data_IF_196049659841
#
_entry.id   IF_196049659841
#
_cell.length_a   1.000
_cell.length_b   1.000
_cell.length_c   1.000
_cell.angle_alpha   90.00
_cell.angle_beta   90.00
_cell.angle_gamma   90.00
#
_symmetry.space_group_name_H-M   'P 1'
#
loop_
_entity.id
_entity.type
_entity.pdbx_description
1 polymer ?
#
# COMPACT_ATOMS: atom_id res chain seq x y z
N UNK A 1 17.32 -16.93 10.96
CA UNK A 1 17.48 -17.40 10.12
C UNK A 1 18.59 -17.08 9.93
N UNK A 2 19.84 -17.69 9.01
CA UNK A 2 20.70 -18.11 9.00
C UNK A 2 20.70 -18.00 7.31
N UNK A 3 22.45 -17.24 6.66
CA UNK A 3 21.94 -17.03 5.29
C UNK A 3 21.60 -18.26 4.74
N UNK A 4 22.64 -19.79 5.00
CA UNK A 4 22.66 -21.27 4.16
C UNK A 4 20.77 -21.22 4.52
N UNK A 5 20.26 -21.09 5.46
CA UNK A 5 18.85 -21.64 5.63
C UNK A 5 17.76 -20.82 5.13
N UNK A 6 18.24 -19.46 4.71
CA UNK A 6 17.15 -18.94 3.46
C UNK A 6 17.27 -19.62 2.52
N UNK A 7 18.93 -19.58 1.78
CA UNK A 7 19.28 -20.05 0.94
C UNK A 7 18.41 -21.58 0.75
N UNK A 8 18.26 -22.23 1.55
CA UNK A 8 17.65 -23.83 0.85
C UNK A 8 16.47 -23.33 0.85
N UNK A 9 15.53 -22.87 2.14
CA UNK A 9 13.99 -22.19 1.55
C UNK A 9 13.67 -21.81 0.44
N UNK A 10 14.54 -20.66 -0.01
CA UNK A 10 14.26 -20.45 -1.58
C UNK A 10 14.17 -21.55 -2.36
N UNK A 11 15.40 -22.24 -2.55
CA UNK A 11 15.42 -23.37 -3.63
C UNK A 11 14.35 -24.60 -2.85
N UNK A 12 14.01 -24.65 -1.65
CA UNK A 12 12.55 -25.34 -1.40
C UNK A 12 11.32 -24.97 -2.18
N UNK A 13 11.20 -23.70 -2.12
CA UNK A 13 10.09 -23.03 -2.61
C UNK A 13 10.24 -23.20 -4.50
N UNK A 14 11.30 -22.72 -4.90
CA UNK A 14 11.46 -22.77 -6.42
C UNK A 14 11.53 -24.00 -6.63
N UNK A 15 12.00 -25.31 -6.40
CA UNK A 15 11.55 -26.74 -6.51
C UNK A 15 10.10 -27.10 -6.51
N UNK A 16 9.48 -26.61 -5.36
CA UNK A 16 8.33 -26.65 -5.49
C UNK A 16 7.06 -26.00 -6.61
N UNK A 17 7.51 -25.10 -6.90
CA UNK A 17 7.15 -23.57 -8.29
C UNK A 17 6.83 -24.77 -9.39
N UNK A 18 8.33 -25.35 -9.90
CA UNK A 18 8.51 -25.94 -11.07
C UNK A 18 7.74 -27.22 -10.54
N UNK A 19 7.30 -27.70 -9.64
CA UNK A 19 6.37 -28.33 -9.63
C UNK A 19 5.16 -28.55 -10.65
N UNK A 20 5.23 -27.31 -10.86
CA UNK A 20 3.42 -27.48 -11.67
C UNK A 20 2.38 -27.16 -10.50
N UNK A 21 2.32 -27.55 -9.12
CA UNK A 21 1.34 -27.75 -8.45
C UNK A 21 0.44 -26.69 -8.55
N UNK A 22 1.30 -25.19 -8.36
CA UNK A 22 0.54 -23.92 -8.34
C UNK A 22 -0.37 -22.98 -9.80
N UNK A 23 -0.30 -24.00 -10.69
CA UNK A 23 -0.80 -23.55 -11.81
C UNK A 23 -2.24 -24.43 -12.26
N UNK A 24 -2.75 -24.88 -11.20
CA UNK A 24 -3.88 -25.35 -11.02
C UNK A 24 -4.84 -24.08 -10.16
N UNK A 25 -6.06 -23.90 -10.60
CA UNK A 25 -6.07 -22.41 -10.13
C UNK A 25 -7.34 -23.38 -8.90
N UNK A 26 -7.55 -24.15 -8.72
CA UNK A 26 -8.41 -25.21 -7.85
C UNK A 26 -7.24 -25.31 -6.46
N UNK A 27 -6.11 -25.24 -6.68
CA UNK A 27 -5.34 -25.40 -5.59
C UNK A 27 -4.92 -24.16 -4.76
N UNK A 28 -4.82 -22.57 -5.91
CA UNK A 28 -4.72 -21.44 -5.31
C UNK A 28 -6.33 -21.26 -4.25
N UNK A 29 -7.19 -21.56 -5.03
CA UNK A 29 -8.49 -20.94 -4.47
C UNK A 29 -8.32 -21.83 -3.13
N UNK A 30 -8.22 -23.31 -2.75
CA UNK A 30 -7.68 -24.23 -1.72
C UNK A 30 -6.95 -23.70 -0.67
N UNK A 31 -6.02 -23.07 -1.12
CA UNK A 31 -5.19 -21.96 -0.34
C UNK A 31 -5.89 -20.62 0.20
N UNK A 32 -6.25 -20.03 -0.74
CA UNK A 32 -6.99 -18.93 -0.40
C UNK A 32 -8.28 -19.25 1.33
N UNK A 33 -8.88 -20.04 0.61
CA UNK A 33 -9.59 -20.67 1.72
C UNK A 33 -9.43 -21.19 2.94
N UNK A 34 -7.85 -21.55 2.86
CA UNK A 34 -7.60 -22.15 4.26
C UNK A 34 -6.57 -20.94 5.00
N UNK A 35 -6.10 -19.94 4.10
CA UNK A 35 -6.19 -18.80 4.77
C UNK A 35 -6.50 -18.11 5.75
N UNK A 36 -8.32 -18.00 5.09
CA UNK A 36 -9.19 -17.53 5.20
C UNK A 36 -9.36 -18.09 6.50
N UNK A 37 -10.17 -19.72 6.45
CA UNK A 37 -10.40 -20.05 7.55
C UNK A 37 -9.44 -20.32 9.52
N UNK A 38 -7.81 -19.72 8.83
CA UNK A 38 -7.28 -19.86 10.19
C UNK A 38 -7.42 -18.43 10.61
N UNK A 39 -7.07 -17.08 9.45
CA UNK A 39 -7.67 -15.83 9.93
C UNK A 39 -9.13 -15.55 10.69
N UNK A 40 -10.10 -16.14 10.48
CA UNK A 40 -11.14 -16.39 11.33
C UNK A 40 -10.96 -17.25 12.87
N UNK A 41 -10.44 -18.06 12.63
CA UNK A 41 -9.73 -18.93 13.79
C UNK A 41 -8.98 -18.02 14.95
N UNK A 42 -7.84 -17.47 14.28
CA UNK A 42 -7.24 -16.50 14.99
C UNK A 42 -7.73 -14.78 15.51
N UNK A 43 -8.86 -14.51 14.95
CA UNK A 43 -9.15 -13.59 15.30
C UNK A 43 -8.90 -12.70 16.36
N UNK A 44 -8.98 -13.34 17.67
CA UNK A 44 -8.96 -13.09 18.67
C UNK A 44 -7.36 -12.92 19.19
N UNK A 45 -6.49 -13.43 18.73
CA UNK A 45 -4.94 -13.51 19.16
C UNK A 45 -4.22 -12.35 18.32
N UNK A 46 -5.38 -12.21 17.16
CA UNK A 46 -4.60 -10.85 16.13
C UNK A 46 -4.44 -9.37 16.68
N UNK A 47 -5.80 -9.46 17.47
CA UNK A 47 -6.68 -8.01 18.21
C UNK A 47 -5.47 -8.18 19.35
N UNK A 48 -4.77 -9.49 19.76
CA UNK A 48 -4.14 -9.21 21.17
C UNK A 48 -2.96 -8.73 21.10
N UNK A 49 -2.41 -9.71 19.64
CA UNK A 49 -0.84 -9.46 19.29
C UNK A 49 -0.47 -7.86 18.56
N UNK A 50 -1.59 -7.36 17.84
CA UNK A 50 -1.94 -6.05 17.11
C UNK A 50 -1.86 -4.72 18.64
N UNK A 51 -2.27 -5.30 19.44
CA UNK A 51 -2.53 -4.20 20.59
C UNK A 51 -1.43 -4.43 21.28
N UNK A 52 -1.02 -5.48 21.94
CA UNK A 52 0.77 -5.36 22.11
C UNK A 52 1.86 -4.57 21.82
N UNK A 53 1.61 -4.81 20.20
CA UNK A 53 3.04 -3.86 19.70
C UNK A 53 2.32 -2.32 19.39
N UNK A 54 1.30 -2.03 19.04
CA UNK A 54 0.63 -0.66 18.84
C UNK A 54 -0.42 0.29 19.84
N UNK A 55 -0.66 -0.95 20.94
CA UNK A 55 -2.04 -0.25 21.44
C UNK A 55 -3.68 -0.06 20.94
N UNK A 56 -3.60 -0.52 19.58
CA UNK A 56 -4.76 -0.38 18.74
C UNK A 56 -6.12 -1.23 19.76
N UNK A 57 -7.08 -0.63 20.12
CA UNK A 57 -8.01 -1.47 20.58
C UNK A 57 -8.54 -2.76 19.13
N UNK A 58 -9.80 -3.70 20.01
CA UNK A 58 -9.69 -4.46 19.05
C UNK A 58 -10.85 -3.90 18.24
N UNK A 59 -11.74 -3.29 17.99
CA UNK A 59 -12.92 -2.45 16.99
C UNK A 59 -12.04 -2.14 16.12
N UNK A 60 -10.65 -1.23 15.63
CA UNK A 60 -9.65 -0.47 14.95
C UNK A 60 -8.68 -1.54 14.82
N UNK A 61 -8.17 -2.25 14.88
CA UNK A 61 -7.43 -3.77 14.72
C UNK A 61 -8.41 -4.63 13.53
N UNK A 62 -9.85 -4.87 13.39
CA UNK A 62 -10.47 -5.10 12.88
C UNK A 62 -11.07 -4.33 12.11
N UNK A 63 -11.38 -2.86 12.27
CA UNK A 63 -11.59 -2.18 10.91
C UNK A 63 -10.35 -1.69 9.39
N UNK A 64 -9.73 -1.59 10.60
CA UNK A 64 -8.10 -1.09 9.66
C UNK A 64 -7.20 -3.12 9.49
N UNK A 65 -7.19 -3.62 9.48
CA UNK A 65 -6.19 -5.03 9.17
C UNK A 65 -7.38 -6.01 9.07
N UNK A 66 -7.83 -6.46 10.37
CA UNK A 66 -8.17 -7.85 9.89
C UNK A 66 -9.67 -8.12 9.11
N UNK A 67 -10.71 -6.96 8.94
CA UNK A 67 -11.89 -7.08 8.35
C UNK A 67 -11.39 -6.40 6.45
N UNK A 68 -10.39 -5.84 6.49
CA UNK A 68 -9.78 -5.10 5.53
C UNK A 68 -9.51 -6.48 4.45
N UNK A 69 -8.99 -7.57 5.36
CA UNK A 69 -7.91 -8.90 4.75
C UNK A 69 -8.75 -9.37 4.52
N UNK A 70 -10.27 -10.08 5.07
CA UNK A 70 -10.95 -10.82 4.84
C UNK A 70 -11.87 -10.05 4.01
N UNK A 71 -12.32 -9.06 4.13
CA UNK A 71 -12.39 -8.36 2.04
C UNK A 71 -11.79 -8.87 0.65
N UNK A 72 -10.59 -8.35 1.17
CA UNK A 72 -9.41 -8.91 -0.06
C UNK A 72 -9.74 -10.21 -0.31
N UNK A 73 -9.89 -10.93 0.97
CA UNK A 73 -10.07 -12.61 0.23
C UNK A 73 -10.88 -12.53 0.30
N UNK A 74 -12.51 -12.42 0.53
CA UNK A 74 -13.63 -12.64 -0.44
C UNK A 74 -13.51 -12.30 -1.51
N UNK A 75 -12.63 -11.09 -1.99
CA UNK A 75 -12.73 -10.49 -3.52
C UNK A 75 -11.90 -11.46 -4.42
N UNK A 76 -10.68 -12.16 -3.87
CA UNK A 76 -9.83 -12.73 -4.63
C UNK A 76 -10.36 -14.30 -4.56
N UNK A 77 -11.09 -15.12 -3.98
CA UNK A 77 -11.95 -16.15 -3.63
C UNK A 77 -12.96 -16.19 -4.88
N UNK A 78 -13.48 -15.23 -5.26
CA UNK A 78 -14.74 -15.03 -6.21
C UNK A 78 -14.42 -14.60 -7.46
N UNK A 79 -13.42 -13.78 -7.29
CA UNK A 79 -12.25 -13.80 -9.10
C UNK A 79 -11.38 -14.53 -9.57
N UNK A 80 -10.59 -15.07 -8.42
CA UNK A 80 -9.61 -15.78 -9.66
C UNK A 80 -9.61 -16.85 -9.93
N UNK A 81 -10.96 -17.46 -10.63
CA UNK A 81 -10.80 -18.47 -11.17
C UNK A 81 -11.08 -17.18 -12.74
N UNK A 82 -11.88 -16.05 -12.68
CA UNK A 82 -11.85 -15.33 -13.90
C UNK A 82 -10.91 -14.63 -14.12
N UNK A 83 -9.52 -14.27 -13.37
CA UNK A 83 -8.68 -13.53 -13.37
C UNK A 83 -7.78 -15.04 -14.27
N UNK A 84 -7.37 -16.02 -13.74
CA UNK A 84 -6.51 -16.65 -14.30
C UNK A 84 -7.07 -17.61 -15.27
N UNK A 85 -8.01 -16.88 -16.57
CA UNK A 85 -8.50 -17.34 -17.73
C UNK A 85 -7.49 -16.33 -18.93
N UNK A 86 -7.37 -16.98 -19.77
CA UNK A 86 -6.46 -16.23 -20.91
C UNK A 86 -7.72 -15.15 -21.70
N UNK A 87 -7.23 -14.31 -21.75
CA UNK A 87 -7.99 -13.38 -22.45
C UNK A 87 -7.53 -12.94 -23.92
N UNK A 88 -8.57 -13.14 -24.50
CA UNK A 88 -8.60 -12.78 -26.46
C UNK A 88 -8.51 -11.81 -26.51
N UNK A 89 -7.67 -11.61 -27.38
CA UNK A 89 -8.02 -9.69 -28.20
C UNK A 89 -8.11 -9.94 -29.20
N UNK A 90 -8.02 -8.53 -29.94
CA UNK A 90 -7.94 -8.15 -31.61
C UNK A 90 -7.25 -8.83 -31.85
N UNK A 91 -7.19 -9.59 -33.53
CA UNK A 91 -6.29 -10.44 -34.15
C UNK A 91 -6.27 -9.27 -35.05
N UNK A 92 -4.97 -8.45 -35.74
CA UNK A 92 -4.87 -7.83 -36.73
C UNK A 92 -5.31 -8.72 -38.33
N UNK A 93 -6.19 -7.72 -39.03
CA UNK A 93 -6.04 -8.83 -40.36
C UNK A 93 -4.87 -9.36 -40.90
N UNK A 94 -3.40 -8.77 -41.10
CA UNK A 94 -2.58 -9.20 -41.63
C UNK A 94 -1.94 -10.51 -41.20
N UNK A 95 -2.63 -10.90 -39.68
CA UNK A 95 -2.71 -12.52 -39.44
C UNK A 95 -3.26 -13.69 -39.42
N UNK A 96 -4.33 -12.90 -40.42
CA UNK A 96 -5.24 -14.36 -40.48
C UNK A 96 -4.70 -15.35 -41.28
N UNK A 97 -4.92 -16.41 -40.94
CA UNK A 97 -6.11 -17.16 -39.91
C UNK A 97 -5.49 -17.12 -38.37
N UNK A 98 -5.83 -16.49 -37.37
CA UNK A 98 -4.90 -16.46 -36.05
C UNK A 98 -5.78 -16.26 -35.07
N UNK A 99 -5.72 -16.96 -33.24
CA UNK A 99 -6.31 -16.23 -32.55
C UNK A 99 -5.07 -15.47 -31.57
N UNK A 100 -5.27 -14.44 -31.08
CA UNK A 100 -4.50 -13.87 -30.28
C UNK A 100 -4.93 -13.57 -28.74
N UNK A 101 -4.16 -13.97 -28.27
CA UNK A 101 -4.79 -13.58 -26.52
C UNK A 101 -3.95 -13.73 -25.73
N UNK A 102 -3.78 -13.01 -24.36
CA UNK A 102 -2.51 -12.59 -23.14
C UNK A 102 -3.13 -14.29 -22.17
N UNK A 103 -2.14 -14.38 -21.52
CA UNK A 103 -2.40 -16.04 -20.52
C UNK A 103 -1.27 -15.54 -19.53
N UNK A 104 -2.17 -15.00 -18.22
CA UNK A 104 -1.26 -15.17 -17.14
C UNK A 104 -0.82 -16.20 -16.94
N UNK A 105 0.60 -15.81 -16.00
CA UNK A 105 1.65 -16.44 -15.51
C UNK A 105 1.91 -16.27 -14.05
N UNK A 106 2.06 -16.74 -13.19
CA UNK A 106 2.96 -16.40 -12.38
C UNK A 106 4.30 -16.17 -12.44
N UNK A 107 4.80 -15.33 -11.67
CA UNK A 107 6.19 -15.15 -12.07
C UNK A 107 7.28 -16.14 -10.95
N UNK A 108 6.89 -16.48 -9.76
CA UNK A 108 7.70 -17.58 -9.55
C UNK A 108 7.64 -17.41 -7.67
N UNK A 109 8.95 -17.49 -7.38
CA UNK A 109 8.98 -17.44 -5.74
C UNK A 109 9.29 -16.22 -5.83
N UNK A 110 8.11 -15.56 -4.82
CA UNK A 110 8.30 -14.32 -4.45
C UNK A 110 8.70 -13.36 -3.16
N UNK A 111 9.20 -12.35 -2.65
CA UNK A 111 9.38 -11.70 -1.50
C UNK A 111 8.34 -10.53 -0.80
N UNK A 112 8.06 -10.76 0.07
CA UNK A 112 7.04 -9.77 1.04
C UNK A 112 7.64 -8.95 1.98
N UNK A 113 7.67 -7.64 1.70
CA UNK A 113 8.77 -7.43 2.68
C UNK A 113 7.10 -6.20 3.29
N UNK A 114 6.99 -6.18 4.75
CA UNK A 114 6.11 -5.75 4.91
C UNK A 114 6.42 -5.07 6.76
N UNK A 115 5.98 -3.78 6.70
CA UNK A 115 5.85 -3.03 7.68
C UNK A 115 4.98 -3.31 8.97
N UNK A 116 5.74 -2.30 9.99
CA UNK A 116 5.10 -2.27 11.65
C UNK A 116 3.55 -1.59 11.88
N UNK A 117 3.07 -0.39 11.05
CA UNK A 117 2.28 0.40 11.45
C UNK A 117 0.98 -0.72 11.11
N UNK A 118 0.81 -1.63 10.17
CA UNK A 118 -0.45 -2.22 10.07
C UNK A 118 0.39 -3.33 9.75
N UNK A 119 0.77 -4.33 10.51
CA UNK A 119 1.53 -5.70 10.16
C UNK A 119 0.70 -6.79 9.64
N UNK A 120 -0.21 -6.98 10.12
CA UNK A 120 -0.96 -7.99 10.10
C UNK A 120 -1.60 -7.27 8.29
N UNK A 121 -2.22 -6.34 8.14
CA UNK A 121 -3.06 -6.29 6.95
C UNK A 121 -1.74 -5.89 5.80
N UNK A 122 -0.69 -5.66 5.78
CA UNK A 122 0.10 -5.29 4.83
C UNK A 122 1.25 -6.59 4.48
N UNK A 123 1.18 -7.51 5.88
CA UNK A 123 1.88 -9.23 5.12
C UNK A 123 0.70 -9.43 4.44
N UNK A 124 -0.24 -9.55 5.19
CA UNK A 124 -1.80 -10.48 4.29
C UNK A 124 -2.20 -10.74 3.11
N UNK A 125 -2.47 -8.92 3.08
CA UNK A 125 -2.81 -8.72 1.65
C UNK A 125 -1.96 -8.90 0.31
N UNK A 126 -0.62 -8.48 0.48
CA UNK A 126 0.24 -9.19 -0.98
C UNK A 126 0.20 -10.06 -0.88
N UNK A 127 0.14 -11.00 0.59
CA UNK A 127 0.33 -12.76 0.40
C UNK A 127 -1.07 -13.06 -0.14
N UNK A 128 -2.15 -12.59 -0.24
CA UNK A 128 -3.68 -13.21 -0.90
C UNK A 128 -3.72 -13.28 -2.46
N UNK A 129 -2.84 -11.87 -2.93
CA UNK A 129 -2.84 -11.92 -4.19
C UNK A 129 -1.34 -12.35 -4.93
N UNK A 130 -0.74 -12.49 -4.21
CA UNK A 130 0.35 -13.64 -4.77
C UNK A 130 0.31 -14.77 -4.86
N UNK A 131 -0.79 -15.85 -3.98
CA UNK A 131 -1.26 -17.06 -4.04
C UNK A 131 -2.37 -17.07 -5.36
N UNK A 132 -3.19 -16.08 -5.11
CA UNK A 132 -3.91 -16.13 -6.33
C UNK A 132 -3.84 -16.03 -7.79
N UNK A 133 -2.00 -15.01 -7.44
CA UNK A 133 -1.78 -15.35 -8.92
C UNK A 133 -0.44 -16.50 -9.31
N UNK A 134 -1.05 -17.57 -8.39
CA UNK A 134 -0.17 -18.61 -8.59
C UNK A 134 1.70 -18.73 -7.97
N UNK A 135 1.48 -17.62 -7.38
CA UNK A 135 3.15 -17.68 -6.92
C UNK A 135 3.81 -18.31 -5.43
N UNK A 136 4.72 -18.86 -4.96
CA UNK A 136 5.02 -19.20 -3.97
C UNK A 136 5.49 -18.11 -3.38
N UNK A 137 5.66 -17.97 -1.90
CA UNK A 137 5.89 -16.50 -0.80
C UNK A 137 6.68 -17.47 0.48
N UNK A 138 7.85 -16.22 0.17
CA UNK A 138 8.38 -16.10 1.72
C UNK A 138 8.04 -14.06 2.04
N UNK A 139 7.40 -14.53 3.30
CA UNK A 139 6.88 -13.42 4.11
C UNK A 139 8.38 -12.79 5.26
N UNK A 140 8.62 -11.74 4.97
CA UNK A 140 9.38 -10.75 5.84
C UNK A 140 8.38 -9.59 6.75
N UNK A 141 7.91 -10.15 7.74
CA UNK A 141 7.06 -9.00 8.47
C UNK A 141 8.41 -8.16 9.12
N UNK A 142 7.94 -6.98 9.63
CA UNK A 142 8.69 -5.93 10.91
C UNK A 142 9.38 -6.61 11.89
N UNK A 143 10.79 -6.12 11.85
CA UNK A 143 10.79 -6.67 13.58
C UNK A 143 10.52 -6.08 14.76
N UNK A 144 9.71 -4.49 14.44
CA UNK A 144 9.06 -3.73 15.16
C UNK A 144 8.09 -4.07 16.05
N UNK A 145 7.26 -5.13 14.93
CA UNK A 145 5.63 -5.31 15.35
C UNK A 145 5.97 -7.11 15.86
N UNK A 146 6.47 -7.27 16.56
CA UNK A 146 7.49 -8.46 17.08
C UNK A 146 6.44 -9.89 17.76
N UNK A 147 5.38 -9.63 18.39
CA UNK A 147 4.09 -10.24 18.81
C UNK A 147 3.45 -10.72 17.40
N UNK A 148 2.61 -9.35 16.34
CA UNK A 148 1.52 -9.58 15.47
C UNK A 148 2.91 -11.05 14.85
N UNK A 149 4.11 -10.28 14.59
CA UNK A 149 4.71 -10.61 13.29
C UNK A 149 5.23 -12.66 13.99
N UNK A 150 5.37 -12.69 15.53
CA UNK A 150 5.54 -14.24 15.95
C UNK A 150 4.21 -14.72 15.43
N UNK A 151 2.85 -14.16 15.66
CA UNK A 151 1.20 -14.82 15.41
C UNK A 151 1.17 -15.08 14.07
N UNK A 152 1.65 -13.96 12.74
CA UNK A 152 1.86 -14.40 12.06
C UNK A 152 2.78 -15.76 11.41
N UNK A 153 3.58 -15.54 11.91
CA UNK A 153 4.90 -17.22 11.60
C UNK A 153 3.98 -18.25 11.92
N UNK A 154 3.43 -18.53 13.13
CA UNK A 154 2.83 -19.95 13.70
C UNK A 154 1.28 -19.93 12.91
N UNK A 155 0.37 -18.56 12.23
CA UNK A 155 -0.14 -18.75 11.32
C UNK A 155 0.22 -19.68 9.93
N UNK A 156 1.10 -19.10 9.34
CA UNK A 156 1.59 -19.53 8.53
C UNK A 156 1.63 -20.99 8.28
N UNK A 157 3.11 -21.56 9.57
CA UNK A 157 3.13 -22.79 9.26
C UNK A 157 2.07 -23.50 9.99
N UNK A 158 1.22 -23.06 10.07
CA UNK A 158 -0.53 -24.09 10.63
C UNK A 158 -1.40 -24.10 9.16
N UNK A 159 -1.44 -23.28 8.81
CA UNK A 159 -1.84 -23.35 6.97
C UNK A 159 -1.01 -23.76 6.14
N UNK A 160 0.49 -23.47 5.83
CA UNK A 160 0.53 -23.95 4.77
C UNK A 160 2.61 -24.70 5.25
N UNK A 161 2.59 -25.72 3.93
CA UNK A 161 4.41 -25.99 3.68
C UNK A 161 5.19 -24.90 3.70
N UNK A 162 6.64 -24.92 4.14
CA UNK A 162 7.43 -23.61 4.39
C UNK A 162 7.78 -23.82 2.30
N UNK A 163 7.51 -24.95 1.86
CA UNK A 163 8.09 -25.07 0.08
C UNK A 163 6.81 -24.10 -0.58
N UNK A 164 5.73 -23.54 0.09
CA UNK A 164 4.75 -22.84 -0.63
C UNK A 164 4.69 -21.48 0.03
N UNK A 165 4.50 -21.57 1.26
CA UNK A 165 4.78 -20.04 1.36
C UNK A 165 4.83 -20.09 3.57
N UNK A 166 6.46 -19.46 2.91
CA UNK A 166 7.08 -19.38 4.91
C UNK A 166 7.36 -17.94 5.27
N UNK A 167 7.63 -17.83 6.52
CA UNK A 167 8.27 -16.62 7.08
C UNK A 167 9.63 -16.15 7.74
N UNK A 168 10.58 -15.65 6.98
CA UNK A 168 11.02 -15.45 7.75
C UNK A 168 11.44 -14.28 8.79
N UNK A 169 11.63 -14.37 10.20
CA UNK A 169 11.50 -13.60 11.26
C UNK A 169 13.14 -12.77 11.79
N UNK A 170 13.11 -12.00 11.83
CA UNK A 170 14.60 -11.35 12.32
C UNK A 170 14.96 -9.59 11.88
N UNK A 171 16.04 -8.92 11.37
CA UNK A 171 15.92 -8.32 11.74
C UNK A 171 16.67 -7.65 10.27
N UNK A 172 17.78 -6.57 10.56
CA UNK A 172 18.52 -5.83 9.43
C UNK A 172 18.97 -6.90 8.65
N UNK A 173 20.07 -8.11 9.50
CA UNK A 173 20.73 -8.97 9.08
C UNK A 173 20.04 -10.06 8.07
N UNK A 174 18.46 -10.45 8.81
CA UNK A 174 18.03 -11.50 7.71
C UNK A 174 17.39 -10.31 6.54
N UNK A 175 16.79 -9.16 6.60
CA UNK A 175 16.70 -8.50 5.25
C UNK A 175 17.98 -8.54 4.31
N UNK A 176 19.50 -8.05 4.86
CA UNK A 176 20.14 -8.21 3.84
C UNK A 176 19.86 -9.75 3.71
N UNK A 177 20.20 -10.50 4.23
CA UNK A 177 20.22 -11.91 3.20
C UNK A 177 18.98 -12.45 2.35
N UNK A 178 18.00 -11.91 2.92
CA UNK A 178 16.63 -11.91 1.69
C UNK A 178 17.23 -11.36 0.29
N UNK A 179 17.23 -9.65 0.55
CA UNK A 179 17.45 -9.12 -0.26
C UNK A 179 18.85 -9.38 -1.39
N UNK A 180 19.78 -10.26 -1.00
CA UNK A 180 20.95 -10.66 -1.51
C UNK A 180 20.38 -11.76 -2.63
N UNK A 181 19.41 -12.63 -2.34
CA UNK A 181 19.29 -13.72 -3.12
C UNK A 181 18.35 -13.58 -4.00
N UNK A 182 18.36 -14.31 -5.15
CA UNK A 182 17.25 -13.88 -6.03
C UNK A 182 16.12 -14.80 -6.33
N UNK A 183 14.99 -13.47 -6.36
CA UNK A 183 13.27 -13.75 -6.53
C UNK A 183 12.93 -13.25 -7.48
N UNK A 184 11.62 -14.10 -8.65
CA UNK A 184 11.36 -13.89 -9.14
C UNK A 184 10.47 -12.10 -9.49
N UNK A 185 9.70 -11.94 -8.20
CA UNK A 185 9.39 -10.86 -7.94
C UNK A 185 9.82 -10.22 -6.34
N UNK A 186 9.23 -8.93 -5.93
CA UNK A 186 10.08 -8.24 -4.37
C UNK A 186 8.64 -7.23 -4.55
N UNK A 187 7.82 -7.43 -3.36
CA UNK A 187 6.78 -6.54 -2.66
C UNK A 187 7.29 -5.85 -2.32
N UNK A 188 7.53 -4.60 -1.69
CA UNK A 188 8.11 -3.73 -0.28
C UNK A 188 7.18 -2.62 -0.13
N UNK A 189 6.97 -2.90 1.15
CA UNK A 189 6.27 -1.94 1.99
C UNK A 189 6.83 -1.19 3.13
N UNK A 190 7.15 0.16 3.13
CA UNK A 190 7.91 1.38 3.77
C UNK A 190 8.83 2.98 3.57
N UNK A 191 9.95 2.77 4.08
CA UNK A 191 10.66 3.95 4.33
C UNK A 191 10.93 4.01 2.38
N UNK A 192 11.39 5.01 2.31
CA UNK A 192 11.58 5.65 0.83
C UNK A 192 13.29 5.17 0.74
N UNK A 193 13.78 5.45 1.78
CA UNK A 193 15.47 4.77 2.42
C UNK A 193 15.65 3.50 2.11
N UNK A 194 14.66 2.52 3.13
CA UNK A 194 14.82 1.23 2.40
C UNK A 194 14.15 0.62 1.10
N UNK A 195 13.16 1.16 0.49
CA UNK A 195 12.90 1.16 -0.80
C UNK A 195 13.76 1.67 -1.85
N UNK A 196 14.64 2.17 -1.80
CA UNK A 196 15.95 2.42 -2.45
C UNK A 196 16.91 1.42 -2.47
N UNK A 197 16.76 0.77 -1.28
CA UNK A 197 18.05 -0.32 -1.04
C UNK A 197 17.63 -1.57 -1.76
N UNK A 198 15.76 -1.81 -1.60
CA UNK A 198 15.16 -3.01 -2.23
C UNK A 198 15.63 -2.79 -3.49
N UNK A 199 15.63 -1.70 -4.40
CA UNK A 199 15.68 -1.68 -5.60
C UNK A 199 17.23 -1.56 -6.26
N UNK A 200 17.78 -1.42 -5.38
CA UNK A 200 19.81 -1.34 -5.40
C UNK A 200 19.75 -2.85 -5.74
N UNK A 201 19.56 -3.83 -5.11
CA UNK A 201 19.68 -5.36 -4.59
C UNK A 201 18.77 -6.18 -5.71
N UNK A 202 17.35 -5.70 -6.18
CA UNK A 202 16.62 -6.06 -7.28
C UNK A 202 17.73 -6.13 -8.17
N UNK A 203 17.66 -5.19 -8.71
CA UNK A 203 18.61 -4.61 -10.01
C UNK A 203 19.69 -5.65 -10.53
N UNK A 204 20.35 -6.30 -9.40
CA UNK A 204 21.13 -7.67 -9.52
C UNK A 204 21.05 -8.67 -10.07
N UNK A 205 19.94 -8.85 -10.13
CA UNK A 205 18.51 -10.09 -10.63
C UNK A 205 17.94 -9.71 -11.72
N UNK A 206 17.84 -8.18 -12.13
CA UNK A 206 16.67 -7.69 -13.07
C UNK A 206 15.13 -8.14 -12.28
N UNK A 207 15.50 -8.58 -10.95
CA UNK A 207 13.76 -8.95 -10.19
C UNK A 207 13.11 -7.60 -10.51
N UNK A 208 11.49 -7.76 -11.15
CA UNK A 208 10.44 -6.70 -10.48
C UNK A 208 10.07 -6.32 -9.54
N UNK A 209 9.39 -4.97 -9.39
CA UNK A 209 9.26 -4.68 -7.79
C UNK A 209 8.13 -4.10 -7.40
N UNK A 210 7.12 -4.52 -6.37
CA UNK A 210 6.39 -2.99 -6.26
C UNK A 210 6.96 -2.61 -4.94
N UNK A 211 7.49 -1.18 -4.76
CA UNK A 211 7.20 -0.29 -3.58
C UNK A 211 6.23 0.34 -3.17
N UNK A 212 5.57 0.26 -1.97
CA UNK A 212 4.52 1.21 -1.30
C UNK A 212 5.34 1.72 -0.32
N UNK A 213 5.64 3.40 -0.74
CA UNK A 213 6.03 4.13 0.14
C UNK A 213 5.57 5.18 1.29
N UNK A 214 6.25 5.87 2.11
CA UNK A 214 5.18 7.03 2.47
C UNK A 214 5.19 8.45 1.82
N UNK A 215 5.02 9.19 2.37
CA UNK A 215 5.28 11.08 1.85
C UNK A 215 4.50 11.99 2.63
N UNK A 216 4.74 13.34 2.21
CA UNK A 216 3.68 14.26 3.02
C UNK A 216 2.18 14.68 2.20
N UNK A 217 1.35 13.86 2.57
CA UNK A 217 -0.15 13.61 2.42
C UNK A 217 -0.33 15.01 2.36
N UNK A 218 -0.77 15.99 1.88
CA UNK A 218 -1.59 17.25 2.25
C UNK A 218 -3.20 17.24 2.42
N UNK A 219 -3.85 17.68 3.35
CA UNK A 219 -4.96 17.33 3.28
C UNK A 219 -5.34 19.25 3.07
N UNK A 220 -5.70 19.44 1.78
CA UNK A 220 -6.62 20.81 1.48
C UNK A 220 -7.93 21.03 2.46
N UNK A 221 -8.31 21.90 2.93
CA UNK A 221 -9.52 22.80 3.16
C UNK A 221 -9.57 23.78 2.26
N UNK A 222 -10.26 23.95 1.43
CA UNK A 222 -11.18 25.37 0.64
C UNK A 222 -12.11 25.98 1.69
N UNK A 223 -12.02 27.36 2.07
CA UNK A 223 -13.43 28.36 2.36
C UNK A 223 -14.93 27.54 1.71
N UNK A 224 -14.94 27.10 1.14
CA UNK A 224 -16.23 26.04 0.69
C UNK A 224 -16.65 25.42 1.41
N UNK A 225 -15.62 24.84 1.97
CA UNK A 225 -15.93 23.18 2.81
C UNK A 225 -17.05 23.18 3.81
N UNK A 226 -17.53 22.67 4.35
CA UNK A 226 -18.13 21.92 5.43
C UNK A 226 -16.89 21.84 6.54
N UNK A 227 -16.78 22.89 7.23
CA UNK A 227 -15.59 23.10 8.46
C UNK A 227 -15.99 21.84 9.66
N UNK A 228 -17.17 21.73 9.90
CA UNK A 228 -17.75 20.67 10.98
C UNK A 228 -17.44 19.66 10.47
N UNK A 229 -17.73 18.95 9.41
CA UNK A 229 -17.55 17.97 9.12
C UNK A 229 -16.43 17.94 8.29
N UNK A 230 -15.52 18.73 8.17
CA UNK A 230 -14.20 18.74 7.24
C UNK A 230 -13.36 18.32 8.68
N UNK A 231 -13.37 18.52 9.89
CA UNK A 231 -12.52 18.80 11.22
C UNK A 231 -12.95 17.33 11.52
N UNK A 232 -14.55 16.77 11.45
CA UNK A 232 -14.34 15.22 12.30
C UNK A 232 -14.02 14.51 11.38
N UNK A 233 -13.83 14.82 9.74
CA UNK A 233 -13.22 13.56 9.17
C UNK A 233 -11.52 13.47 9.06
N UNK A 234 -10.93 14.47 9.15
CA UNK A 234 -9.56 14.96 9.19
C UNK A 234 -9.04 14.58 10.48
N UNK A 235 -10.03 14.57 12.00
CA UNK A 235 -9.63 14.26 13.07
C UNK A 235 -9.61 12.82 12.70
N UNK A 236 -10.07 11.78 12.19
CA UNK A 236 -10.53 10.39 12.13
C UNK A 236 -9.15 10.06 11.57
N UNK A 237 -9.00 10.38 9.87
CA UNK A 237 -7.75 10.10 8.88
C UNK A 237 -6.57 10.16 10.16
N UNK A 238 -6.51 11.31 10.78
CA UNK A 238 -4.43 12.06 10.92
C UNK A 238 -4.40 10.99 12.84
N UNK A 239 -5.66 10.98 13.15
CA UNK A 239 -5.34 10.24 14.44
C UNK A 239 -5.56 8.95 15.12
N UNK A 240 -6.05 8.11 13.72
CA UNK A 240 -5.95 6.41 13.52
C UNK A 240 -5.07 6.07 13.64
N UNK A 241 -4.79 5.18 14.33
CA UNK A 241 -3.28 4.11 14.46
C UNK A 241 -1.97 5.16 15.15
N UNK A 242 -2.57 6.79 16.13
CA UNK A 242 -1.80 7.60 16.60
C UNK A 242 -1.36 8.19 15.55
N UNK A 243 -2.01 8.16 13.87
CA UNK A 243 -1.06 8.86 12.56
C UNK A 243 0.39 7.91 12.28
N UNK A 244 0.20 7.25 12.56
CA UNK A 244 1.62 6.05 11.86
C UNK A 244 0.74 5.59 10.90
N UNK A 245 0.14 6.26 9.72
CA UNK A 245 -0.05 5.72 8.69
C UNK A 245 0.30 6.65 7.35
N UNK A 246 0.83 5.67 6.53
CA UNK A 246 1.66 6.42 5.32
C UNK A 246 0.46 6.79 4.41
N UNK A 247 -0.85 7.51 4.56
CA UNK A 247 -1.81 8.24 4.15
C UNK A 247 -2.72 8.81 4.96
N UNK A 248 -1.94 9.08 6.17
CA UNK A 248 -2.75 9.86 6.89
C UNK A 248 -2.77 11.80 6.63
N UNK A 249 -3.41 12.18 6.55
CA UNK A 249 -3.39 13.99 6.20
C UNK A 249 -2.08 14.11 7.01
N UNK A 250 -1.17 14.39 6.69
CA UNK A 250 0.57 14.67 7.63
C UNK A 250 0.33 16.22 7.63
N UNK A 251 -0.47 17.20 7.16
CA UNK A 251 -0.86 18.37 7.42
C UNK A 251 -1.60 18.91 6.44
N UNK A 252 -2.35 20.14 7.26
CA UNK A 252 -3.33 20.76 7.02
C UNK A 252 -3.01 22.33 5.72
N UNK A 253 -3.47 22.18 4.66
CA UNK A 253 -3.40 23.72 3.96
C UNK A 253 -4.65 24.23 3.63
N UNK A 254 -5.07 25.02 5.11
CA UNK A 254 -6.10 25.67 4.55
C UNK A 254 -6.16 27.07 3.64
N UNK A 255 -7.81 27.33 3.21
CA UNK A 255 -7.67 28.47 3.08
C UNK A 255 -7.69 29.44 4.21
N UNK A 256 -6.82 30.85 4.23
CA UNK A 256 -6.87 31.79 5.51
C UNK A 256 -7.67 32.05 6.05
N UNK A 257 -8.64 32.29 5.11
CA UNK A 257 -10.29 32.58 5.87
C UNK A 257 -10.90 32.02 7.11
N UNK A 258 -10.78 30.82 6.77
CA UNK A 258 -11.69 29.55 7.72
C UNK A 258 -10.44 28.72 8.72
N UNK A 259 -9.14 29.28 8.85
CA UNK A 259 -8.35 28.76 9.56
C UNK A 259 -8.64 28.64 11.19
N UNK A 260 -9.01 29.29 11.88
CA UNK A 260 -9.33 29.78 13.25
C UNK A 260 -10.84 28.91 13.50
N UNK A 261 -11.81 28.57 12.39
CA UNK A 261 -12.75 28.03 12.76
C UNK A 261 -12.68 26.61 12.47
N UNK A 262 -11.48 26.25 12.00
CA UNK A 262 -10.89 24.76 11.76
C UNK A 262 -10.75 24.28 12.63
N UNK A 263 -9.29 25.39 13.42
CA UNK A 263 -9.03 25.40 14.43
C UNK A 263 -9.67 24.45 15.80
N UNK A 264 -10.98 25.71 15.95
CA UNK A 264 -11.86 25.39 16.63
C UNK A 264 -12.80 24.22 16.83
N UNK A 265 -12.93 23.07 15.63
CA UNK A 265 -13.57 22.67 15.44
C UNK A 265 -12.71 21.38 15.58
N UNK A 266 -11.52 21.39 14.65
CA UNK A 266 -10.72 20.20 14.96
C UNK A 266 -10.69 20.29 16.79
N UNK A 267 -10.47 20.67 17.73
CA UNK A 267 -9.94 21.41 18.87
C UNK A 267 -11.29 19.93 19.63
N UNK A 268 -12.39 20.45 19.29
CA UNK A 268 -13.48 19.92 19.49
C UNK A 268 -13.91 18.06 19.01
N UNK A 269 -13.39 18.17 17.99
CA UNK A 269 -13.45 16.79 17.54
C UNK A 269 -12.67 15.82 18.45
N UNK A 270 -11.47 16.22 18.58
CA UNK A 270 -10.35 15.39 19.28
C UNK A 270 -10.61 15.08 20.22
N UNK A 271 -11.19 16.17 20.85
CA UNK A 271 -12.14 16.03 22.66
C UNK A 271 -13.53 15.08 22.49
N UNK A 272 -13.98 15.11 21.37
CA UNK A 272 -15.15 14.03 21.39
C UNK A 272 -14.73 12.74 20.79
N UNK A 273 -14.02 12.58 19.92
CA UNK A 273 -13.55 11.05 19.31
C UNK A 273 -12.39 10.38 20.56
N UNK A 274 -11.22 10.80 21.27
CA UNK A 274 -10.45 10.65 21.87
C UNK A 274 -10.84 11.47 23.04
N UNK A 275 -11.57 11.61 24.15
CA UNK A 275 -12.08 12.15 25.26
C UNK A 275 -11.28 13.72 25.20
N UNK A 276 -11.67 14.24 27.01
CA UNK A 276 -10.37 15.27 27.25
C UNK A 276 -8.95 15.13 27.67
N UNK A 277 -8.88 13.79 28.36
CA UNK A 277 -7.58 12.96 28.74
C UNK A 277 -7.47 11.70 27.36
N UNK A 278 -6.59 12.11 26.32
CA UNK A 278 -6.21 11.43 25.18
C UNK A 278 -5.58 10.25 25.79
N UNK A 279 -4.74 10.34 26.01
CA UNK A 279 -3.66 9.35 27.03
C UNK A 279 -4.31 8.40 28.20
N UNK A 280 -5.09 8.74 28.75
CA UNK A 280 -5.95 7.71 29.26
C UNK A 280 -6.93 7.41 28.99
N UNK A 281 -7.09 7.42 27.60
CA UNK A 281 -8.13 7.13 26.74
C UNK A 281 -8.29 5.60 26.07
N UNK A 282 -9.07 4.31 26.46
CA UNK A 282 -8.20 2.76 26.46
C UNK A 282 -8.56 2.50 24.80
N UNK A 283 -8.84 3.27 23.81
CA UNK A 283 -9.01 3.19 22.67
C UNK A 283 -7.94 3.90 21.99
N UNK A 284 -7.31 4.61 22.78
CA UNK A 284 -5.82 5.58 22.02
C UNK A 284 -4.51 4.65 21.98
N UNK A 285 -3.83 4.07 20.73
CA UNK A 285 -2.84 3.27 20.25
C UNK A 285 -1.93 4.01 21.38
N UNK A 286 -0.85 3.68 20.82
CA UNK A 286 0.73 4.40 21.17
C UNK A 286 1.92 4.04 19.79
N UNK A 287 2.62 4.75 20.49
CA UNK A 287 3.90 4.67 19.16
C UNK A 287 4.68 3.84 19.09
N UNK A 288 5.00 2.84 18.12
CA UNK A 288 5.80 1.39 18.15
C UNK A 288 6.92 1.63 18.95
N UNK A 289 7.95 2.47 19.25
CA UNK A 289 8.94 2.50 20.00
C UNK A 289 9.71 3.56 20.51
N UNK A 290 10.56 3.80 21.36
CA UNK A 290 11.14 4.81 21.76
C UNK A 290 11.79 5.58 20.79
N UNK A 291 12.38 4.58 19.46
CA UNK A 291 13.18 5.82 18.30
C UNK A 291 12.38 6.09 18.00
N UNK A 292 10.92 5.97 17.31
CA UNK A 292 10.68 6.65 16.81
C UNK A 292 9.28 8.44 17.72
N UNK A 293 9.45 7.28 18.97
CA UNK A 293 8.72 9.00 20.01
C UNK A 293 9.23 9.63 20.01
N UNK A 294 10.90 9.65 20.16
CA UNK A 294 11.77 10.42 20.42
C UNK A 294 11.92 11.51 19.21
N UNK A 295 11.88 10.49 18.12
CA UNK A 295 11.64 11.71 16.28
C UNK A 295 10.14 12.27 16.64
N UNK A 296 9.60 12.02 16.98
CA UNK A 296 8.42 13.05 17.06
C UNK A 296 8.31 13.87 18.04
N UNK A 297 8.87 13.65 18.74
CA UNK A 297 8.78 14.86 19.77
C UNK A 297 9.91 16.32 19.53
N UNK A 298 10.98 15.73 19.10
CA UNK A 298 11.70 16.69 18.00
C UNK A 298 11.17 17.17 16.55
N UNK A 299 9.97 17.29 16.16
CA UNK A 299 9.27 17.45 15.61
C UNK A 299 8.09 18.93 16.05
N UNK A 300 7.72 18.47 17.35
CA UNK A 300 7.13 19.38 17.88
C UNK A 300 7.60 20.90 18.41
N UNK A 301 7.58 21.49 17.39
CA UNK A 301 7.50 23.37 17.84
C UNK A 301 6.31 23.72 18.79
N UNK A 302 6.79 23.82 20.45
CA UNK A 302 6.09 23.99 21.33
C UNK A 302 5.35 25.08 21.74
N UNK A 303 6.20 26.48 21.16
CA UNK A 303 5.54 27.37 20.69
C UNK A 303 4.44 27.67 19.46
N UNK A 304 4.16 26.78 18.60
CA UNK A 304 3.41 26.97 17.64
C UNK A 304 2.27 25.80 18.31
N UNK A 305 2.12 24.78 19.15
CA UNK A 305 0.95 23.94 19.72
C UNK A 305 -0.04 24.69 20.12
N UNK A 306 -1.27 24.91 19.59
CA UNK A 306 -2.53 25.28 20.11
C UNK A 306 -3.48 24.27 20.61
N UNK A 307 -3.02 22.89 20.98
CA UNK A 307 -3.91 21.49 21.72
C UNK A 307 -3.07 20.63 21.76
N UNK A 308 -3.19 19.78 22.49
CA UNK A 308 -2.28 18.87 22.89
C UNK A 308 -1.16 18.94 22.88
N UNK A 309 0.42 18.36 22.85
CA UNK A 309 1.72 18.42 23.28
C UNK A 309 2.29 17.61 24.65
N UNK A 310 1.42 17.04 25.03
CA UNK A 310 1.97 16.28 26.33
C UNK A 310 2.07 14.57 25.43
N UNK A 311 2.43 14.10 26.38
CA UNK A 311 3.33 12.60 26.49
C UNK A 311 3.43 11.63 27.50
N UNK A 312 3.60 10.26 27.35
CA UNK A 312 3.98 9.91 28.43
C UNK A 312 5.03 9.08 28.22
N UNK A 313 6.37 9.06 28.27
CA UNK A 313 7.53 7.92 27.82
C UNK A 313 6.87 6.94 28.29
N UNK A 314 6.28 6.24 29.59
CA UNK A 314 6.07 5.09 29.82
C UNK A 314 5.41 3.98 28.57
N UNK A 315 4.22 4.81 28.54
CA UNK A 315 3.40 4.06 27.20
C UNK A 315 3.73 4.45 26.14
N UNK A 316 4.91 5.14 25.61
CA UNK A 316 4.83 5.67 24.57
C UNK A 316 3.53 6.70 23.28
N UNK A 317 2.52 6.80 24.11
CA UNK A 317 2.01 7.72 24.02
C UNK A 317 2.19 9.31 23.36
N UNK A 318 1.78 9.39 22.84
CA UNK A 318 1.70 11.51 22.42
C UNK A 318 0.30 11.81 22.00
N UNK A 319 0.16 12.67 22.69
CA UNK A 319 -1.44 13.19 22.90
C UNK A 319 -1.57 13.93 21.19
N UNK A 320 -3.03 13.91 20.44
CA UNK A 320 -3.47 14.57 19.40
C UNK A 320 -2.93 16.01 19.45
N UNK A 321 -1.92 16.57 18.28
CA UNK A 321 -1.00 17.63 18.54
C UNK A 321 -1.49 18.60 17.48
N UNK A 322 -2.21 19.74 17.77
CA UNK A 322 -2.12 20.35 16.73
C UNK A 322 -1.10 21.97 16.75
N UNK A 323 -0.28 22.24 15.36
CA UNK A 323 0.45 23.41 15.62
C UNK A 323 0.13 24.53 15.05
N UNK A 324 -0.27 25.60 15.03
CA UNK A 324 -0.52 26.56 13.94
C UNK A 324 0.67 27.52 13.37
N UNK A 325 0.30 28.17 12.38
CA UNK A 325 1.40 29.49 11.83
C UNK A 325 3.14 27.98 11.95
N UNK A 326 2.43 27.45 11.22
CA UNK A 326 3.42 26.79 10.52
C UNK A 326 4.13 26.78 9.36
N UNK A 327 4.97 26.57 8.60
CA UNK A 327 5.73 27.43 7.59
C UNK A 327 6.18 25.97 6.80
N UNK A 328 6.87 26.44 5.68
CA UNK A 328 7.31 24.95 4.99
C UNK A 328 8.63 24.80 5.25
N UNK A 329 9.77 25.63 6.43
CA UNK A 329 10.50 25.52 6.48
C UNK A 329 10.63 25.32 8.23
N UNK A 330 9.79 24.37 8.28
CA UNK A 330 9.91 24.46 10.06
C UNK A 330 10.11 22.69 9.64
N UNK A 331 10.91 22.09 11.09
CA UNK A 331 11.06 20.82 10.94
C UNK A 331 9.96 19.55 10.84
N UNK A 332 8.73 20.01 11.17
CA UNK A 332 7.69 19.39 11.13
C UNK A 332 7.28 19.17 9.82
N UNK A 333 7.74 20.05 8.54
CA UNK A 333 7.00 19.82 7.18
C UNK A 333 8.46 19.09 6.62
N UNK A 334 10.12 18.91 7.09
CA UNK A 334 11.07 18.24 6.50
C UNK A 334 10.73 16.87 5.92
N UNK A 335 10.16 16.08 6.87
CA UNK A 335 9.79 14.59 7.04
C UNK A 335 8.55 14.62 6.82
N UNK A 336 7.98 13.10 6.74
CA UNK A 336 6.81 12.35 6.79
C UNK A 336 6.78 12.30 8.55
N UNK A 337 5.55 12.57 9.10
CA UNK A 337 5.72 12.74 10.50
C UNK A 337 5.09 11.19 10.60
N UNK A 338 4.08 10.67 10.51
CA UNK A 338 4.11 9.43 11.09
C UNK A 338 3.64 9.44 11.90
N UNK A 339 2.78 10.27 12.60
CA UNK A 339 2.51 10.72 14.12
C UNK A 339 1.42 10.99 14.41
N UNK A 340 0.74 11.74 15.78
CA UNK A 340 -0.13 12.30 16.19
C UNK A 340 -0.22 13.89 16.29
N UNK A 341 0.98 14.21 15.52
CA UNK A 341 1.09 15.98 14.97
C UNK A 341 0.44 16.58 13.80
N UNK A 342 -0.32 17.59 13.86
CA UNK A 342 -1.48 17.92 12.69
C UNK A 342 -0.65 19.38 12.55
N UNK A 343 0.05 19.76 11.49
CA UNK A 343 0.56 21.16 11.20
C UNK A 343 -0.80 21.88 10.61
N UNK A 344 -0.58 23.20 10.60
CA UNK A 344 -1.81 23.92 10.23
C UNK A 344 -0.94 25.16 9.00
N UNK A 345 -1.11 24.94 8.07
CA UNK A 345 -0.59 25.97 7.17
C UNK A 345 -1.50 26.21 6.05
N UNK A 346 -1.40 28.06 5.80
CA UNK A 346 -2.43 28.85 5.44
C UNK A 346 -2.37 29.17 3.77
N UNK A 347 -3.07 29.32 3.11
CA UNK A 347 -3.06 29.99 1.42
C UNK A 347 -4.14 31.00 1.46
N UNK A 348 -3.60 32.11 0.20
CA UNK A 348 -4.50 32.73 0.24
C UNK A 348 -4.99 32.99 -1.35
N UNK A 349 -4.84 31.89 -1.96
CA UNK A 349 -5.34 31.54 -3.23
C UNK A 349 -5.36 29.83 -3.21
N UNK A 350 -6.08 28.98 -3.88
CA UNK A 350 -5.59 27.65 -4.53
C UNK A 350 -5.12 27.43 -5.14
N UNK A 351 -4.60 28.51 -6.33
CA UNK A 351 -3.80 27.94 -7.19
C UNK A 351 -1.92 28.26 -6.18
N UNK A 352 -2.13 29.13 -5.69
CA UNK A 352 -0.72 29.35 -4.21
C UNK A 352 -0.47 27.65 -4.00
N UNK A 353 -1.53 27.06 -3.46
CA UNK A 353 -1.92 25.78 -2.64
C UNK A 353 -1.17 24.65 -4.02
N UNK A 354 -2.35 24.27 -4.36
CA UNK A 354 -1.80 23.62 -5.92
C UNK A 354 0.11 24.15 -6.72
N UNK A 355 0.43 25.09 -6.30
CA UNK A 355 1.64 25.12 -7.19
C UNK A 355 2.80 24.56 -5.72
N UNK A 356 2.60 25.30 -4.57
CA UNK A 356 3.29 25.05 -3.39
C UNK A 356 3.62 23.17 -3.19
N UNK A 357 2.13 22.86 -3.33
CA UNK A 357 2.34 21.00 -3.47
C UNK A 357 2.89 20.60 -4.26
N UNK A 358 2.90 20.66 -5.47
CA UNK A 358 3.14 20.28 -6.84
C UNK A 358 5.56 20.55 -6.89
N UNK A 359 5.36 21.84 -5.88
CA UNK A 359 6.93 21.73 -5.90
C UNK A 359 7.45 20.84 -4.78
N UNK A 360 6.68 20.03 -3.78
CA UNK A 360 7.32 18.97 -3.41
C UNK A 360 7.25 17.64 -3.72
N UNK A 361 7.56 16.90 -3.24
CA UNK A 361 7.55 15.22 -3.61
C UNK A 361 6.20 14.88 -4.23
N UNK A 362 5.72 13.61 -4.71
CA UNK A 362 4.27 12.83 -5.00
C UNK A 362 3.85 12.82 -3.99
N UNK A 363 2.99 12.75 -3.00
CA UNK A 363 2.12 12.04 -1.92
C UNK A 363 1.57 10.98 -2.46
N UNK A 364 1.86 9.99 -1.38
CA UNK A 364 0.95 8.92 -1.67
C UNK A 364 -0.50 8.89 -1.27
N UNK A 365 -1.11 10.12 -0.74
CA UNK A 365 -1.97 10.34 -0.48
C UNK A 365 -2.46 12.01 -0.78
N UNK A 366 -3.94 12.56 -0.97
CA UNK A 366 -4.05 13.79 -1.50
C UNK A 366 -5.81 14.03 -0.79
N UNK A 367 -6.00 14.94 0.50
CA UNK A 367 -7.42 15.41 0.19
C UNK A 367 -7.71 16.44 -0.02
N UNK A 368 -8.93 17.15 -0.44
CA UNK A 368 -9.70 17.91 -0.52
C UNK A 368 -10.57 18.09 0.08
N UNK A 369 -11.06 18.96 1.37
CA UNK A 369 -12.41 19.71 1.21
C UNK A 369 -13.06 21.06 0.72
N UNK A 370 -13.84 21.01 0.04
CA UNK A 370 -14.20 21.39 -0.86
C UNK A 370 -16.53 21.47 -0.75
N UNK A 371 -16.76 22.50 -0.86
CA UNK A 371 -18.32 22.50 -1.11
C UNK A 371 -17.81 22.36 -2.91
N UNK A 372 -17.58 23.25 -3.47
CA UNK A 372 -17.51 23.70 -4.87
C UNK A 372 -16.86 22.51 -5.46
N UNK A 373 -17.51 21.69 -6.41
CA UNK A 373 -16.74 20.77 -7.18
C UNK A 373 -15.37 21.15 -8.28
N UNK A 374 -16.12 22.13 -8.40
CA UNK A 374 -14.58 22.67 -9.72
C UNK A 374 -13.43 22.70 -9.42
N UNK A 375 -13.51 23.31 -7.98
CA UNK A 375 -12.53 23.61 -6.98
C UNK A 375 -11.83 22.25 -6.83
N UNK A 376 -12.81 21.25 -6.71
CA UNK A 376 -11.95 19.96 -6.02
C UNK A 376 -11.31 19.10 -7.62
N UNK A 377 -12.01 19.36 -8.40
CA UNK A 377 -11.57 19.03 -9.46
C UNK A 377 -10.23 19.54 -10.55
N UNK A 378 -10.66 20.45 -10.11
CA UNK A 378 -9.50 21.53 -10.44
C UNK A 378 -7.55 21.12 -9.76
N UNK A 379 -7.75 21.09 -8.14
CA UNK A 379 -7.03 20.21 -7.70
C UNK A 379 -6.44 19.15 -8.27
N UNK A 380 -7.39 17.98 -8.25
CA UNK A 380 -7.46 16.46 -8.37
C UNK A 380 -6.12 16.55 -9.99
N UNK A 381 -7.19 17.41 -10.67
CA UNK A 381 -6.32 17.33 -12.19
C UNK A 381 -4.71 18.05 -12.19
N UNK A 382 -4.51 18.71 -11.79
CA UNK A 382 -3.32 19.68 -11.23
C UNK A 382 -2.12 19.13 -11.07
N UNK A 383 -2.63 17.84 -9.60
CA UNK A 383 -1.22 18.05 -8.69
C UNK A 383 -1.21 16.07 -9.16
N UNK A 384 0.17 15.63 -9.01
CA UNK A 384 -0.04 13.85 -9.66
C UNK A 384 0.23 13.54 -7.68
N UNK A 385 -0.55 12.43 -7.46
CA UNK A 385 -0.97 11.79 -6.34
C UNK A 385 -1.27 10.40 -6.57
N UNK A 386 -0.90 9.11 -5.47
CA UNK A 386 -1.43 7.96 -5.72
C UNK A 386 -3.07 7.65 -5.34
N UNK A 387 -3.12 7.82 -4.36
CA UNK A 387 -4.93 8.09 -4.54
C UNK A 387 -5.57 9.32 -3.31
N UNK A 388 -6.93 8.98 -2.97
CA UNK A 388 -7.45 10.46 -2.50
C UNK A 388 -8.65 10.48 -2.42
N UNK A 389 -9.10 11.11 -1.68
CA UNK A 389 -10.77 11.47 -1.39
C UNK A 389 -11.09 13.02 -1.37
N UNK A 390 -12.40 13.46 -2.16
CA UNK A 390 -12.84 14.54 -1.95
C UNK A 390 -13.59 14.39 -0.62
N UNK A 391 -13.56 15.12 0.34
CA UNK A 391 -14.53 15.20 1.11
C UNK A 391 -14.41 14.39 2.18
N UNK A 392 -13.54 13.44 2.56
CA UNK A 392 -13.12 12.50 3.02
C UNK A 392 -11.81 12.13 3.58
N UNK A 393 -11.13 11.14 4.01
CA UNK A 393 -9.73 10.89 4.23
C UNK A 393 -10.14 9.12 4.39
N UNK A 394 -8.79 8.90 3.87
CA UNK A 394 -8.39 7.49 4.14
C UNK A 394 -9.58 6.18 3.14
N UNK A 395 -10.43 6.25 3.54
CA UNK A 395 -11.58 5.44 2.67
C UNK A 395 -11.55 5.14 0.84
N UNK A 396 -10.51 5.83 0.31
CA UNK A 396 -10.36 5.07 -0.82
C UNK A 396 -9.16 4.25 -1.13
N UNK A 397 -8.58 3.78 -0.05
CA UNK A 397 -7.55 2.36 0.08
C UNK A 397 -8.86 1.02 0.41
N UNK A 398 -10.01 1.16 1.20
CA UNK A 398 -11.06 0.04 1.77
C UNK A 398 -11.53 -0.64 0.66
N UNK A 399 -11.28 0.05 -0.67
CA UNK A 399 -12.11 -1.12 -1.88
C UNK A 399 -11.17 -2.02 -2.46
N UNK A 400 -11.48 -3.30 -2.84
CA UNK A 400 -10.44 -4.11 -4.22
C UNK A 400 -10.91 -4.21 -5.93
N UNK A 401 -11.62 -2.73 -5.55
CA UNK A 401 -12.17 -2.21 -7.05
C UNK A 401 -11.23 -1.27 -7.62
N UNK A 402 -10.53 -1.01 -6.80
CA UNK A 402 -9.49 0.69 -7.25
C UNK A 402 -8.14 0.09 -6.58
N UNK A 403 -7.43 0.37 -7.61
CA UNK A 403 -6.22 0.54 -7.01
C UNK A 403 -5.66 1.27 -6.26
N UNK A 404 -4.39 0.56 -5.09
CA UNK A 404 -3.73 1.50 -4.31
C UNK A 404 -2.83 1.18 -4.76
N UNK A 405 -1.75 2.68 -4.57
CA UNK A 405 -0.17 2.60 -4.79
C UNK A 405 0.06 3.67 -5.16
N UNK A 406 1.42 4.54 -5.11
CA UNK A 406 1.97 6.02 -5.28
C UNK A 406 3.43 5.97 -6.64
N UNK A 407 3.67 6.71 -6.67
CA UNK A 407 4.71 7.35 -8.08
C UNK A 407 5.69 8.19 -7.75
N UNK A 408 6.51 7.45 -8.34
CA UNK A 408 8.11 8.49 -7.80
C UNK A 408 8.64 8.64 -6.38
N UNK A 409 8.23 9.00 -5.83
CA UNK A 409 8.85 9.21 -4.38
C UNK A 409 8.15 8.48 -3.09
N UNK A 410 6.94 8.19 -3.51
CA UNK A 410 5.53 7.82 -3.29
C UNK A 410 5.08 6.45 -3.25
N UNK A 411 6.52 6.25 -4.48
CA UNK A 411 6.31 4.29 -4.58
C UNK A 411 6.58 4.12 -5.96
N UNK A 412 5.98 2.59 -6.34
CA UNK A 412 6.54 2.11 -7.92
C UNK A 412 4.98 0.95 -8.02
N UNK A 413 4.33 0.45 -8.38
CA UNK A 413 2.75 -0.24 -8.78
C UNK A 413 2.37 -0.05 -7.85
N UNK A 414 1.60 -0.94 -8.02
CA UNK A 414 0.03 -0.92 -7.13
C UNK A 414 -0.49 -2.12 -6.50
N UNK A 415 -1.30 -2.25 -6.15
CA UNK A 415 -2.29 -3.42 -5.42
C UNK A 415 -3.66 -3.19 -5.13
N UNK A 416 -3.90 -4.60 -4.60
CA UNK A 416 -5.73 -4.16 -4.21
C UNK A 416 -6.40 -5.47 -5.59
N UNK A 417 -7.42 -6.16 -5.11
CA UNK A 417 -7.99 -6.78 -5.98
C UNK A 417 -7.32 -7.02 -7.38
N UNK A 418 -7.90 -6.74 -8.75
CA UNK A 418 -7.17 -7.05 -10.00
C UNK A 418 -6.38 -6.83 -10.03
N UNK A 419 -5.47 -5.25 -9.55
CA UNK A 419 -4.65 -5.38 -10.16
C UNK A 419 -3.84 -5.86 -8.96
N UNK A 420 -3.82 -6.18 -7.65
CA UNK A 420 -2.82 -7.22 -7.36
C UNK A 420 -2.95 -8.28 -7.66
N UNK A 421 -3.63 -8.92 -8.53
CA UNK A 421 -3.42 -10.06 -9.38
C UNK A 421 -2.56 -10.34 -10.24
N UNK A 422 -2.70 -8.71 -11.02
CA UNK A 422 -1.83 -8.07 -12.29
C UNK A 422 -0.68 -7.96 -11.65
N UNK A 423 0.08 -7.33 -10.62
CA UNK A 423 0.73 -6.84 -10.12
C UNK A 423 2.14 -8.39 -9.82
N UNK A 424 1.25 -9.21 -9.31
CA UNK A 424 1.78 -10.80 -8.88
C UNK A 424 2.12 -11.65 -10.52
N UNK A 425 1.74 -11.19 -11.13
CA UNK A 425 1.50 -12.16 -12.85
C UNK A 425 2.27 -11.39 -13.93
N UNK A 426 2.89 -12.15 -14.84
CA UNK A 426 3.33 -11.77 -15.75
C UNK A 426 2.31 -12.13 -17.17
N UNK A 427 1.93 -11.38 -17.95
CA UNK A 427 0.89 -11.73 -18.95
C UNK A 427 2.21 -12.34 -20.65
N UNK A 428 1.70 -13.68 -20.76
CA UNK A 428 2.11 -14.04 -21.98
C UNK A 428 1.69 -13.65 -23.16
N UNK A 429 2.27 -12.67 -24.47
CA UNK A 429 1.65 -12.06 -25.38
C UNK A 429 1.13 -14.02 -25.91
N UNK A 430 0.20 -14.76 -26.58
CA UNK A 430 0.35 -15.70 -27.72
C UNK A 430 -0.32 -15.28 -29.08
N UNK A 431 0.04 -15.89 -30.31
CA UNK A 431 -0.68 -15.51 -31.67
C UNK A 431 -0.43 -17.10 -31.77
N UNK A 432 -1.54 -17.58 -31.74
CA UNK A 432 -1.95 -19.05 -32.52
C UNK A 432 -2.31 -18.86 -34.06
N UNK A 433 -1.33 -19.13 -34.88
CA UNK A 433 -1.46 -19.14 -36.07
C UNK A 433 -1.53 -20.55 -37.13
N UNK A 434 -3.14 -20.82 -37.73
CA UNK A 434 -3.27 -21.52 -38.45
C UNK A 434 -1.85 -22.35 -39.05
N UNK A 435 -2.06 -23.45 -39.40
CA UNK A 435 -0.78 -23.96 -40.29
C UNK A 435 -1.61 -24.23 -41.95
N UNK A 436 -2.63 -24.02 -42.20
CA UNK A 436 -3.20 -24.60 -43.55
C UNK A 436 -3.50 -23.18 -44.19
N UNK A 437 -3.31 -22.00 -43.35
CA UNK A 437 -3.01 -20.65 -44.04
C UNK A 437 -1.46 -20.00 -44.01
N UNK A 438 -0.75 -20.24 -44.90
CA UNK A 438 0.39 -19.02 -44.90
C UNK A 438 0.26 -17.47 -46.23
N UNK A 439 0.70 -16.57 -45.75
CA UNK A 439 0.50 -15.38 -46.33
C UNK A 439 1.76 -15.18 -47.21
N UNK A 440 2.49 -15.37 -48.16
CA UNK A 440 3.35 -15.61 -48.90
C UNK A 440 4.54 -14.43 -49.07
N UNK A 441 3.60 -13.04 -48.69
CA UNK A 441 3.99 -11.90 -49.12
C UNK A 441 4.72 -11.51 -47.75
N UNK A 442 5.12 -12.08 -46.67
CA UNK A 442 6.03 -11.88 -45.35
C UNK A 442 7.70 -12.20 -45.92
N UNK A 443 7.33 -13.26 -46.81
CA UNK A 443 9.11 -13.57 -47.21
C UNK A 443 9.58 -13.33 -48.03
N UNK A 444 10.76 -13.00 -48.29
CA UNK A 444 11.81 -12.91 -49.22
C UNK A 444 11.63 -13.34 -50.62
N UNK A 445 11.98 -13.13 -51.69
CA UNK A 445 12.10 -12.03 -52.10
C UNK A 445 10.89 -10.99 -52.29
N UNK A 446 11.05 -10.05 -51.54
CA UNK A 446 10.19 -8.91 -51.22
C UNK A 446 9.31 -8.33 -52.65
N UNK A 447 8.20 -8.75 -53.13
CA UNK A 447 7.84 -8.17 -54.33
C UNK A 447 6.87 -6.77 -54.44
N UNK A 448 6.94 -5.86 -55.33
CA UNK A 448 6.44 -4.25 -55.55
C UNK A 448 4.77 -4.73 -54.72
N UNK A 449 4.40 -5.78 -55.45
CA UNK A 449 3.00 -5.72 -54.85
C UNK A 449 2.57 -6.03 -53.35
N UNK A 450 3.56 -6.96 -52.97
CA UNK A 450 3.88 -7.21 -51.24
C UNK A 450 3.59 -6.02 -50.68
N UNK A 451 4.34 -4.81 -51.17
CA UNK A 451 4.38 -3.04 -50.43
C UNK A 451 2.84 -2.89 -50.37
N UNK A 452 1.89 -2.67 -51.68
CA UNK A 452 1.13 -2.06 -51.70
C UNK A 452 -0.04 -3.03 -50.89
N UNK A 453 0.29 -4.26 -50.56
CA UNK A 453 -1.05 -5.09 -49.28
C UNK A 453 -0.26 -4.66 -48.03
N UNK A 454 0.55 -4.36 -48.21
CA UNK A 454 1.15 -4.23 -46.60
C UNK A 454 0.94 -2.96 -45.83
N UNK A 455 0.90 -1.75 -46.91
CA UNK A 455 0.28 -0.64 -46.65
C UNK A 455 -0.96 -0.48 -46.31
N UNK A 456 -1.96 -1.55 -46.99
CA UNK A 456 -3.34 -1.37 -47.05
C UNK A 456 -3.99 -1.98 -45.62
N UNK A 457 -2.65 -3.35 -45.30
CA UNK A 457 -3.37 -3.94 -43.99
C UNK A 457 -2.35 -3.35 -42.76
N UNK A 458 -1.43 -2.36 -43.12
CA UNK A 458 -0.93 -2.09 -41.73
C UNK A 458 -1.36 -0.22 -41.28
N UNK A 459 -2.07 0.28 -41.75
CA UNK A 459 -2.85 1.40 -42.15
C UNK A 459 -3.93 1.69 -40.42
#
# INVERSE_FOLDING_TARGET
>A
MTQAEIKQLIQKQRTFFHSDATLDVEYRIHALQKLKACILKYENEINIAIRADLGKCAFESYMCETGLVLSELTYMLKHTRKFSKEHTVRTPLAQFHSRSYQKPSPYGVTLIMSPWNYPFMLTIEPLIDALAAGNTAILKPSAYSAHTTALINRMIQECFDEKYVAVVTGGREENNFLLNEHFDYIFFTGSQEVGKEVMRHASNHLTPITLELGGKSPCIVHKSADIKLAAKRIVFGKFLNCGQTCVAPDYIYCDRTVKDKLIKELKKQIQKQYSKQPLAHKEYGKIINLKHFDRLLGLIDYDKVVYGGTFDHHTLQIEPTIMDNVTFADAVMQEEIFGPVLPILTYDSISEAVNNIRAMSHPLALYIFAGDTHVAENVIARIGFGGGCINDTLIHLATSEMPFGGFGESGMGSYHGKTGFDTFTHYKSIVDKKTWLDLPMRYQPYKKINNKLLHMFLK
#
